data_IF_263382715560
#
_entry.id   IF_263382715560
#
_cell.length_a   1.000
_cell.length_b   1.000
_cell.length_c   1.000
_cell.angle_alpha   90.00
_cell.angle_beta   90.00
_cell.angle_gamma   90.00
#
_symmetry.space_group_name_H-M   'P 1'
#
loop_
_entity.id
_entity.type
_entity.pdbx_description
1 polymer ?
#
# COMPACT_ATOMS: atom_id res chain seq x y z
N UNK A 1 -21.51 -3.75 -8.60
CA UNK A 1 -20.46 -4.08 -9.41
C UNK A 1 -18.49 -4.14 -8.64
N UNK A 2 -18.51 -4.87 -8.42
CA UNK A 2 -16.85 -4.99 -8.09
C UNK A 2 -16.18 -4.50 -8.72
N UNK A 3 -15.54 -3.37 -7.99
CA UNK A 3 -14.50 -2.46 -8.74
C UNK A 3 -13.42 -3.11 -8.87
N UNK A 4 -12.68 -3.75 -9.81
CA UNK A 4 -11.26 -4.19 -10.01
C UNK A 4 -10.24 -3.21 -9.07
N UNK A 5 -10.28 -3.92 -8.63
CA UNK A 5 -9.07 -2.83 -7.44
C UNK A 5 -7.40 -3.47 -7.59
N UNK A 6 -6.11 -2.31 -8.85
CA UNK A 6 -4.95 -2.64 -8.74
C UNK A 6 -4.29 -2.63 -7.36
N UNK A 7 -3.59 -3.98 -8.19
CA UNK A 7 -2.46 -4.72 -7.29
C UNK A 7 -1.48 -2.79 -6.46
N UNK A 8 -1.25 -2.09 -7.10
CA UNK A 8 -1.46 -0.43 -6.44
C UNK A 8 -1.82 0.24 -5.67
N UNK A 9 -3.37 0.07 -5.78
CA UNK A 9 -4.47 0.80 -4.95
C UNK A 9 -4.50 0.06 -4.34
N UNK A 10 -4.32 -1.67 -4.18
CA UNK A 10 -4.22 -2.48 -2.64
C UNK A 10 -2.98 -2.07 -1.96
N UNK A 11 -2.01 -1.36 -2.57
CA UNK A 11 -0.59 -1.21 -1.51
C UNK A 11 -0.83 -0.66 -1.11
N UNK A 12 -1.52 1.05 -1.22
CA UNK A 12 -1.81 1.96 -1.21
C UNK A 12 -2.93 2.10 -0.26
N UNK A 13 -4.13 1.87 -0.43
CA UNK A 13 -5.40 1.20 0.97
C UNK A 13 -4.67 0.46 1.97
N UNK A 14 -4.02 -0.64 1.87
CA UNK A 14 -3.35 -0.94 2.98
C UNK A 14 -2.28 -0.25 4.08
N UNK A 15 -1.61 0.33 3.30
CA UNK A 15 -0.59 0.96 4.14
C UNK A 15 -1.60 2.46 4.91
N UNK A 16 -2.41 2.84 4.03
CA UNK A 16 -3.42 3.83 4.36
C UNK A 16 -4.07 3.60 6.08
N UNK A 17 -4.46 2.11 5.88
CA UNK A 17 -5.50 1.59 7.09
C UNK A 17 -3.89 1.15 8.60
N UNK A 18 -3.06 0.47 7.90
CA UNK A 18 -2.15 -0.36 8.70
C UNK A 18 -0.70 0.48 9.15
N UNK A 19 -0.56 1.12 10.11
CA UNK A 19 0.72 1.99 10.41
C UNK A 19 2.02 1.02 10.39
N UNK A 20 1.89 0.00 10.93
CA UNK A 20 3.06 -1.08 10.46
C UNK A 20 3.53 -1.72 9.37
N UNK A 21 2.73 -1.53 8.58
CA UNK A 21 3.01 -1.30 7.13
C UNK A 21 3.48 -0.72 6.22
N UNK A 22 2.74 0.73 6.50
CA UNK A 22 3.37 2.34 6.63
C UNK A 22 4.69 2.34 7.20
N UNK A 23 4.83 2.08 8.29
CA UNK A 23 6.47 2.63 8.78
C UNK A 23 7.44 1.32 7.39
N UNK A 24 6.76 0.48 7.31
CA UNK A 24 7.89 -0.91 7.09
C UNK A 24 7.97 0.08 5.51
N UNK A 25 6.61 0.10 5.20
CA UNK A 25 7.20 0.80 3.46
C UNK A 25 7.78 2.14 3.14
N UNK A 26 8.23 2.73 4.65
CA UNK A 26 9.04 4.08 4.71
C UNK A 26 10.09 3.80 4.74
N UNK A 27 10.51 2.65 5.76
CA UNK A 27 12.04 2.23 5.91
C UNK A 27 12.82 1.07 5.00
N UNK A 28 11.63 0.38 3.92
CA UNK A 28 12.11 -0.68 2.73
C UNK A 28 10.93 -0.83 1.77
N UNK A 29 11.23 0.33 1.05
CA UNK A 29 9.70 0.71 -0.01
C UNK A 29 9.87 -0.61 -1.25
N UNK A 30 11.04 -1.08 -1.40
CA UNK A 30 11.23 -2.12 -2.73
C UNK A 30 10.84 -3.38 -1.95
N UNK A 31 10.51 -3.54 -0.55
CA UNK A 31 10.20 -5.23 -0.64
C UNK A 31 8.74 -4.80 -0.37
N UNK A 32 7.83 -3.65 -0.46
CA UNK A 32 6.21 -3.80 -0.07
C UNK A 32 5.90 -3.68 -1.39
N UNK A 33 6.66 -4.06 -2.65
CA UNK A 33 6.03 -4.07 -3.90
C UNK A 33 6.18 -5.81 -4.39
N UNK A 34 7.12 -6.60 -3.78
CA UNK A 34 7.28 -8.09 -4.07
C UNK A 34 6.11 -8.74 -4.24
N UNK A 35 5.80 -9.68 -5.22
CA UNK A 35 4.55 -10.09 -5.30
C UNK A 35 3.14 -9.52 -6.79
N UNK A 36 3.41 -8.37 -6.26
CA UNK A 36 2.61 -7.21 -7.52
C UNK A 36 2.83 -6.87 -8.33
N UNK A 37 1.51 -6.63 -8.87
CA UNK A 37 1.60 -6.17 -10.32
C UNK A 37 2.09 -4.75 -10.40
N UNK A 38 3.07 -3.86 -10.41
CA UNK A 38 3.31 -2.94 -10.71
C UNK A 38 4.53 -2.43 -11.69
N UNK A 39 4.22 -1.30 -12.33
CA UNK A 39 4.49 -0.72 -13.23
C UNK A 39 5.78 0.11 -12.60
N UNK A 40 7.07 0.68 -13.57
CA UNK A 40 7.98 1.10 -13.03
C UNK A 40 7.99 2.75 -12.24
N UNK A 41 6.38 3.35 -13.03
CA UNK A 41 6.18 4.67 -12.08
C UNK A 41 5.47 4.33 -11.13
N UNK A 42 5.26 3.31 -10.73
CA UNK A 42 4.60 2.77 -9.72
C UNK A 42 5.19 2.38 -8.62
N UNK A 43 6.37 1.83 -8.96
CA UNK A 43 7.82 1.39 -8.32
C UNK A 43 8.22 2.58 -7.38
N UNK A 44 8.76 3.45 -8.35
CA UNK A 44 9.24 4.87 -8.53
C UNK A 44 8.41 5.87 -7.22
N UNK A 45 6.98 5.34 -7.60
CA UNK A 45 5.89 6.13 -6.41
C UNK A 45 6.36 5.69 -5.28
N UNK A 46 6.26 4.28 -4.74
CA UNK A 46 6.57 3.54 -3.62
C UNK A 46 7.29 4.19 -2.84
N UNK A 47 8.69 4.10 -3.68
CA UNK A 47 10.14 4.65 -3.25
C UNK A 47 10.12 6.33 -2.77
N UNK A 48 9.48 6.74 -3.32
CA UNK A 48 9.20 8.37 -2.86
C UNK A 48 8.42 8.69 -2.24
N UNK A 49 7.34 8.12 -1.56
CA UNK A 49 6.40 8.22 -0.30
C UNK A 49 7.12 8.49 0.80
N UNK A 50 6.37 9.55 1.27
CA UNK A 50 6.46 9.75 3.12
C UNK A 50 5.28 9.32 3.72
N UNK A 51 6.38 10.03 4.94
CA UNK A 51 5.21 10.09 6.28
C UNK A 51 4.19 11.06 5.67
N UNK A 52 4.19 12.61 5.36
CA UNK A 52 3.67 13.54 4.71
C UNK A 52 2.64 13.04 4.04
N UNK A 53 2.59 12.49 3.12
CA UNK A 53 2.09 12.03 1.92
C UNK A 53 0.66 11.37 2.57
N UNK A 54 0.75 10.83 3.80
CA UNK A 54 -0.35 9.92 4.48
C UNK A 54 -1.26 10.84 5.43
N UNK A 55 -0.95 12.39 5.40
CA UNK A 55 -1.61 13.11 5.83
C UNK A 55 -3.33 13.21 5.46
N UNK A 56 -3.54 12.91 3.97
CA UNK A 56 -4.88 12.96 3.99
C UNK A 56 -5.09 12.05 2.58
N UNK A 57 -6.48 11.54 2.67
CA UNK A 57 -6.38 10.34 1.12
C UNK A 57 -6.54 11.38 -0.41
N UNK A 58 -7.05 12.58 -0.06
CA UNK A 58 -6.61 13.66 -0.92
C UNK A 58 -5.23 14.01 -1.64
N UNK A 59 -4.72 13.67 -0.76
CA UNK A 59 -3.13 14.05 -0.78
C UNK A 59 -2.35 12.59 -1.43
N UNK A 60 -2.74 11.85 -1.10
CA UNK A 60 -2.46 10.42 -1.46
C UNK A 60 -2.86 10.34 -3.04
N UNK A 61 -4.06 10.79 -3.13
CA UNK A 61 -4.30 10.69 -4.75
C UNK A 61 -3.76 11.38 -5.69
N UNK A 62 -3.20 12.76 -5.25
CA UNK A 62 -2.26 13.61 -5.83
C UNK A 62 -0.77 12.79 -6.24
N UNK A 63 -0.34 12.15 -5.47
CA UNK A 63 0.96 11.73 -5.20
C UNK A 63 1.46 10.05 -5.83
N UNK A 64 -0.26 9.68 -5.84
CA UNK A 64 -0.16 8.34 -6.28
C UNK A 64 -0.54 8.35 -7.55
N UNK A 65 -1.60 9.81 -8.49
CA UNK A 65 -1.73 9.64 -9.67
C UNK A 65 -3.32 8.40 -9.21
N UNK A 66 -3.94 8.13 -8.02
CA UNK A 66 -4.91 7.21 -8.11
C UNK A 66 -5.86 8.40 -7.66
N UNK A 67 -7.05 8.00 -8.13
CA UNK A 67 -8.76 9.01 -7.66
C UNK A 67 -9.12 8.53 -6.04
N UNK A 68 -9.34 9.16 -5.70
CA UNK A 68 -9.93 9.33 -4.33
C UNK A 68 -10.63 8.27 -4.39
N UNK A 69 -11.73 8.02 -5.39
CA UNK A 69 -12.81 6.44 -5.02
C UNK A 69 -11.84 5.24 -5.38
N UNK A 70 -10.86 5.52 -6.08
CA UNK A 70 -9.90 4.05 -6.11
C UNK A 70 -9.32 3.94 -4.50
N UNK A 71 -8.54 4.89 -4.47
CA UNK A 71 -8.22 4.71 -2.80
C UNK A 71 -9.46 4.43 -1.65
N UNK A 72 -10.47 4.59 -1.58
CA UNK A 72 -11.86 4.12 -0.94
C UNK A 72 -11.67 2.64 -1.08
N UNK A 73 -12.22 2.53 -2.58
CA UNK A 73 -12.25 1.09 -2.66
C UNK A 73 -11.21 0.10 -2.40
N UNK A 74 -9.80 0.38 -2.58
CA UNK A 74 -9.39 -0.35 -2.37
C UNK A 74 -9.15 -0.11 -0.49
N UNK A 75 -9.11 0.76 0.28
CA UNK A 75 -9.20 0.46 1.49
C UNK A 75 -9.94 -0.22 2.18
N UNK A 76 -11.25 -0.50 1.43
CA UNK A 76 -12.55 -1.22 1.99
C UNK A 76 -12.25 -2.91 1.14
N UNK A 77 -11.24 -2.61 0.25
CA UNK A 77 -11.03 -4.49 -0.52
C UNK A 77 -11.04 -5.16 0.87
N UNK A 78 -11.41 -6.92 0.51
CA UNK A 78 -11.01 -7.38 1.42
C UNK A 78 -9.31 -8.26 1.78
N UNK A 79 -8.92 -7.75 0.59
CA UNK A 79 -7.61 -8.30 -0.03
C UNK A 79 -6.67 -7.39 0.95
N UNK A 80 -6.82 -6.26 1.37
CA UNK A 80 -6.04 -4.88 1.68
C UNK A 80 -6.43 -5.03 3.19
N UNK A 81 -7.44 -5.83 3.93
CA UNK A 81 -7.50 -5.85 5.17
C UNK A 81 -7.15 -6.91 5.70
N UNK A 82 -7.06 -8.26 5.17
CA UNK A 82 -6.31 -9.76 5.53
C UNK A 82 -4.89 -9.62 5.78
N UNK A 83 -4.28 -8.76 4.93
CA UNK A 83 -2.52 -9.14 4.71
C UNK A 83 -1.69 -7.82 5.18
N UNK A 84 -0.68 -8.46 5.56
CA UNK A 84 0.76 -8.10 5.91
C UNK A 84 1.66 -6.93 4.34
N UNK A 85 1.91 -6.58 4.23
CA UNK A 85 2.95 -6.22 3.03
C UNK A 85 4.53 -6.76 3.30
N UNK A 86 4.70 -7.68 2.49
CA UNK A 86 6.34 -7.98 2.19
C UNK A 86 6.41 -8.88 2.99
N UNK A 87 5.56 -9.62 3.70
CA UNK A 87 5.75 -10.52 4.21
C UNK A 87 5.72 -12.05 3.45
N UNK A 88 7.27 -12.43 3.17
CA UNK A 88 7.36 -13.79 2.42
C UNK A 88 6.44 -15.17 2.83
N UNK A 89 5.65 -15.63 2.26
CA UNK A 89 4.71 -17.02 3.48
C UNK A 89 5.85 -17.60 3.85
N UNK A 90 5.97 -17.70 4.99
CA UNK A 90 7.10 -18.36 6.08
C UNK A 90 7.61 -17.56 7.24
N UNK A 91 8.19 -16.06 6.54
CA UNK A 91 8.79 -15.36 7.70
C UNK A 91 8.18 -14.04 8.06
N UNK A 92 7.94 -14.14 9.30
CA UNK A 92 7.54 -12.75 9.77
C UNK A 92 8.48 -11.69 9.82
N UNK A 93 8.22 -10.65 9.81
CA UNK A 93 9.09 -9.70 9.67
C UNK A 93 8.84 -9.29 11.14
N UNK A 94 10.07 -9.42 12.19
CA UNK A 94 10.16 -8.71 13.54
C UNK A 94 9.40 -7.67 13.84
N UNK A 95 8.51 -8.30 14.90
CA UNK A 95 7.50 -7.11 15.22
C UNK A 95 6.00 -6.86 14.93
N UNK A 96 5.55 -7.87 14.02
CA UNK A 96 3.97 -8.10 13.23
C UNK A 96 3.31 -8.74 14.63
N UNK A 97 2.77 -8.31 15.34
CA UNK A 97 2.20 -9.33 16.12
C UNK A 97 0.84 -9.45 15.58
N UNK A 98 0.08 -10.72 15.67
CA UNK A 98 -1.57 -11.10 14.84
C UNK A 98 -2.37 -10.35 15.95
#
# INVERSE_FOLDING_TARGET
MTVRVSDFALIIGHVWRCTACRDALLENPSLMGVGYKLTEAQRECIAKITEEDFRTMMHLAEVTGLTLREIEAAVDHPRARLRHLGSIKGELRPGLSW
#
